data_IF_872263590830
#
_entry.id   IF_872263590830
#
_cell.length_a   1.000
_cell.length_b   1.000
_cell.length_c   1.000
_cell.angle_alpha   90.00
_cell.angle_beta   90.00
_cell.angle_gamma   90.00
#
_symmetry.space_group_name_H-M   'P 1'
#
loop_
_entity.id
_entity.type
_entity.pdbx_description
1 polymer ?
#
# COMPACT_ATOMS: atom_id res chain seq x y z
N UNK A 1 22.10 -14.50 3.41
CA UNK A 1 21.07 -14.03 4.33
C UNK A 1 20.13 -15.15 4.54
N UNK A 2 19.34 -15.32 5.34
CA UNK A 2 18.16 -16.21 5.87
C UNK A 2 16.83 -15.57 4.76
N UNK A 3 16.15 -16.29 4.49
CA UNK A 3 15.08 -15.70 4.33
C UNK A 3 14.09 -15.10 5.12
N UNK A 4 14.06 -15.46 6.36
CA UNK A 4 13.19 -15.00 7.45
C UNK A 4 13.87 -14.02 7.96
N UNK A 5 14.77 -13.41 7.89
CA UNK A 5 15.65 -12.47 7.94
C UNK A 5 15.55 -11.17 7.17
N UNK A 6 15.55 -11.36 5.99
CA UNK A 6 15.19 -10.68 5.11
C UNK A 6 13.50 -10.02 4.67
N UNK A 7 12.62 -11.16 4.79
CA UNK A 7 10.88 -10.70 5.27
C UNK A 7 11.08 -10.38 6.99
N UNK A 8 11.71 -10.63 7.66
CA UNK A 8 11.41 -9.32 9.10
C UNK A 8 12.08 -8.47 8.91
N UNK A 9 12.92 -8.28 8.19
CA UNK A 9 13.69 -6.67 7.41
C UNK A 9 12.60 -5.57 6.88
N UNK A 10 12.22 -6.44 5.91
CA UNK A 10 10.94 -6.02 4.73
C UNK A 10 9.46 -5.18 5.65
N UNK A 11 9.37 -6.16 6.49
CA UNK A 11 7.97 -5.96 6.91
C UNK A 11 8.41 -4.72 7.88
N UNK A 12 9.52 -4.81 8.89
CA UNK A 12 9.99 -3.60 9.72
C UNK A 12 10.29 -2.34 8.60
N UNK A 13 10.68 -2.67 7.97
CA UNK A 13 10.88 -1.25 6.89
C UNK A 13 9.95 -0.94 6.39
N UNK A 14 8.27 -1.64 5.99
CA UNK A 14 7.15 -0.97 6.12
C UNK A 14 6.56 -0.41 6.84
N UNK A 15 6.91 -0.51 7.90
CA UNK A 15 6.33 0.32 9.54
C UNK A 15 7.17 1.31 9.47
N UNK A 16 8.47 1.47 9.48
CA UNK A 16 9.36 2.60 9.29
C UNK A 16 8.86 3.64 8.64
N UNK A 17 8.61 2.89 7.27
CA UNK A 17 7.96 4.36 6.62
C UNK A 17 6.77 4.67 6.42
N UNK A 18 5.98 4.10 6.67
CA UNK A 18 4.37 4.43 7.12
C UNK A 18 4.78 5.37 8.07
N UNK A 19 5.34 5.42 9.67
CA UNK A 19 5.54 6.23 10.72
C UNK A 19 6.44 7.53 10.08
N UNK A 20 7.08 7.33 8.90
CA UNK A 20 8.19 8.76 9.00
C UNK A 20 7.27 9.36 7.69
N UNK A 21 6.92 8.57 7.03
CA UNK A 21 5.62 9.37 5.77
C UNK A 21 3.99 10.06 6.36
N UNK A 22 3.70 9.75 8.04
CA UNK A 22 2.77 10.47 8.50
C UNK A 22 2.79 12.03 8.75
N UNK A 23 1.87 13.07 8.44
CA UNK A 23 2.23 14.30 8.53
C UNK A 23 1.90 14.73 10.36
N UNK A 24 1.61 13.47 10.95
CA UNK A 24 1.09 13.75 12.44
C UNK A 24 2.90 13.45 13.39
N UNK A 25 3.70 12.99 12.45
CA UNK A 25 4.48 12.56 13.35
C UNK A 25 5.43 13.58 13.82
N UNK A 26 5.21 14.53 14.60
CA UNK A 26 5.42 15.34 15.68
C UNK A 26 5.92 14.79 16.76
N UNK A 27 5.37 13.78 17.19
CA UNK A 27 5.90 12.69 18.57
C UNK A 27 6.87 11.68 18.35
N UNK A 28 7.67 11.50 16.66
CA UNK A 28 8.36 10.08 16.96
C UNK A 28 9.54 11.07 16.70
N UNK A 29 10.68 10.19 16.69
CA UNK A 29 12.41 10.20 16.49
C UNK A 29 12.19 11.21 15.53
N UNK A 30 13.21 12.15 15.18
CA UNK A 30 13.17 13.28 14.07
C UNK A 30 13.83 12.40 13.24
N UNK A 31 14.08 11.76 12.22
CA UNK A 31 15.48 10.70 11.62
C UNK A 31 15.53 11.97 9.86
N UNK A 32 16.09 11.75 9.88
CA UNK A 32 16.34 12.62 8.17
C UNK A 32 15.64 12.01 6.86
N UNK A 33 15.16 12.68 6.71
CA UNK A 33 14.58 12.54 5.12
C UNK A 33 15.50 11.35 4.33
N UNK A 34 16.74 11.56 3.90
CA UNK A 34 17.72 10.70 3.53
C UNK A 34 17.06 9.20 3.86
N UNK A 35 17.07 8.97 5.25
CA UNK A 35 16.34 7.86 5.36
C UNK A 35 15.14 7.36 5.16
N UNK A 36 14.42 8.59 4.88
CA UNK A 36 13.10 7.80 4.16
C UNK A 36 13.09 7.57 2.46
N UNK A 37 13.99 8.43 1.80
CA UNK A 37 14.01 8.28 0.40
C UNK A 37 14.65 6.68 0.32
N UNK A 38 16.00 6.69 1.32
CA UNK A 38 16.67 5.53 1.18
C UNK A 38 15.51 4.23 1.19
N UNK A 39 14.40 4.48 2.74
CA UNK A 39 13.99 3.53 2.93
C UNK A 39 12.78 2.65 1.88
N UNK A 40 11.94 3.76 0.69
CA UNK A 40 11.43 3.76 -0.11
C UNK A 40 11.56 3.25 -1.43
N UNK A 41 13.07 3.48 -1.30
CA UNK A 41 13.82 2.77 -2.88
C UNK A 41 14.32 1.34 -2.60
N UNK A 42 15.21 0.62 -1.17
CA UNK A 42 14.56 -0.25 -0.97
C UNK A 42 13.60 -1.17 -0.94
N UNK A 43 12.41 -1.06 -0.71
CA UNK A 43 11.26 -1.25 -0.66
C UNK A 43 10.72 -1.09 -2.28
N UNK A 44 10.83 -0.49 -2.76
CA UNK A 44 10.24 -0.46 -3.93
C UNK A 44 11.84 -1.66 -5.18
N UNK A 45 12.85 -1.31 -4.91
CA UNK A 45 14.00 -2.79 -5.07
C UNK A 45 13.52 -3.81 -5.03
N UNK A 46 12.62 -3.83 -3.64
CA UNK A 46 12.54 -6.00 -3.41
C UNK A 46 11.32 -5.75 -3.95
N UNK A 47 10.41 -5.06 -4.37
CA UNK A 47 8.69 -5.44 -5.04
C UNK A 47 9.20 -6.13 -6.80
N UNK A 48 10.27 -5.19 -6.87
CA UNK A 48 10.43 -5.75 -8.33
C UNK A 48 11.71 -6.68 -8.96
N UNK A 49 11.87 -7.90 -7.59
CA UNK A 49 12.70 -8.92 -7.81
C UNK A 49 11.65 -10.17 -8.38
N UNK A 50 12.64 -11.02 -9.13
CA UNK A 50 12.11 -11.84 -9.72
C UNK A 50 11.78 -13.31 -8.89
N UNK A 51 12.37 -13.09 -7.33
CA UNK A 51 11.62 -14.06 -6.44
C UNK A 51 10.31 -13.60 -6.27
N UNK A 52 9.20 -14.72 -7.00
CA UNK A 52 8.11 -13.96 -6.59
C UNK A 52 7.28 -14.00 -5.27
N UNK A 53 7.94 -14.88 -4.42
CA UNK A 53 7.58 -15.17 -2.60
C UNK A 53 8.26 -13.32 -1.58
N UNK A 54 9.47 -13.31 -2.29
CA UNK A 54 9.97 -11.76 -1.97
C UNK A 54 9.61 -10.63 -2.45
N UNK A 55 9.07 -10.87 -3.78
CA UNK A 55 8.12 -9.21 -4.17
C UNK A 55 6.60 -10.05 -3.49
N UNK A 56 6.03 -10.81 -3.34
CA UNK A 56 4.63 -10.86 -2.56
C UNK A 56 4.66 -10.13 -0.62
N UNK A 57 6.12 -10.64 -0.48
CA UNK A 57 6.40 -9.78 1.01
C UNK A 57 7.19 -8.59 1.09
N UNK A 58 7.70 -7.95 -0.10
CA UNK A 58 7.42 -6.42 -0.58
C UNK A 58 6.71 -5.90 -0.53
N UNK A 59 5.34 -6.57 -1.53
CA UNK A 59 4.25 -6.06 -1.51
C UNK A 59 3.18 -5.87 -0.25
N UNK A 60 3.26 -6.92 1.00
CA UNK A 60 3.04 -6.73 1.90
C UNK A 60 3.68 -5.68 2.86
N UNK A 61 5.12 -5.15 2.56
CA UNK A 61 5.49 -4.37 3.60
C UNK A 61 5.25 -2.86 2.60
N UNK A 62 5.00 -2.62 1.61
CA UNK A 62 4.32 -1.80 0.70
C UNK A 62 2.97 -1.41 1.49
N UNK A 63 2.21 -2.26 1.22
CA UNK A 63 0.90 -2.44 2.13
C UNK A 63 0.96 -1.19 3.21
N UNK A 64 1.69 -1.96 4.40
CA UNK A 64 1.80 -1.07 5.46
C UNK A 64 2.32 0.16 5.36
N UNK A 65 3.32 0.52 4.28
CA UNK A 65 3.77 1.83 4.54
C UNK A 65 2.26 2.73 3.85
N UNK A 66 1.97 1.92 3.08
CA UNK A 66 0.39 3.23 2.23
C UNK A 66 -0.64 2.97 3.34
N UNK A 67 -0.84 2.22 4.42
CA UNK A 67 -1.61 2.64 5.83
C UNK A 67 -1.93 3.52 6.38
N UNK A 68 -1.06 4.42 6.24
CA UNK A 68 -0.94 5.61 7.18
C UNK A 68 -1.26 6.53 6.30
N UNK A 69 -1.19 6.08 4.99
CA UNK A 69 -1.38 7.74 3.84
C UNK A 69 -0.48 7.23 2.75
N UNK A 70 -1.01 8.31 1.76
CA UNK A 70 -0.16 7.52 0.74
C UNK A 70 1.30 7.82 0.37
N UNK A 71 1.33 6.78 -0.56
CA UNK A 71 3.19 6.60 -0.55
C UNK A 71 4.12 7.53 -0.96
N UNK A 72 5.37 7.51 -0.32
CA UNK A 72 6.33 8.69 -0.43
C UNK A 72 6.62 8.83 -1.52
N UNK A 73 6.14 8.54 -2.58
CA UNK A 73 6.40 8.20 -4.44
C UNK A 73 5.65 9.36 -5.16
N UNK A 74 6.44 9.63 -6.34
CA UNK A 74 5.59 10.76 -7.14
C UNK A 74 4.71 9.49 -7.97
N UNK A 75 3.15 10.04 -7.97
CA UNK A 75 2.44 9.31 -8.46
C UNK A 75 2.34 8.89 -9.88
N UNK A 76 3.26 9.09 -11.11
CA UNK A 76 3.81 8.76 -11.92
C UNK A 76 2.88 9.48 -13.27
N UNK A 77 3.34 9.90 -14.30
CA UNK A 77 2.30 10.26 -15.41
C UNK A 77 1.39 9.00 -15.65
N UNK A 78 0.14 9.28 -15.34
CA UNK A 78 -1.04 8.46 -15.88
C UNK A 78 -0.27 8.93 -17.50
N UNK A 79 -0.55 8.27 -18.52
CA UNK A 79 -0.43 8.78 -19.79
C UNK A 79 -1.74 9.32 -19.90
N UNK A 80 -2.52 11.26 -19.93
CA UNK A 80 -2.94 11.87 -20.64
C UNK A 80 -2.19 12.22 -22.05
N UNK A 81 -3.02 12.15 -23.55
CA UNK A 81 -1.99 12.62 -24.53
C UNK A 81 -2.35 14.28 -25.10
N UNK A 82 -0.84 14.49 -24.01
CA UNK A 82 -1.06 16.08 -24.54
C UNK A 82 0.14 16.25 -24.81
N UNK A 83 1.02 16.90 -26.00
CA UNK A 83 2.10 17.04 -26.54
C UNK A 83 3.19 18.30 -25.54
N UNK A 84 4.60 17.53 -26.35
CA UNK A 84 5.58 19.08 -25.92
C UNK A 84 6.06 18.73 -24.07
N UNK A 85 7.01 18.44 -24.05
CA UNK A 85 8.60 18.67 -23.97
C UNK A 85 8.99 17.23 -23.50
N UNK A 86 9.93 18.02 -24.29
CA UNK A 86 11.76 17.63 -24.70
C UNK A 86 12.57 17.33 -23.07
N UNK A 87 13.58 16.03 -23.27
CA UNK A 87 14.73 16.22 -22.09
C UNK A 87 14.68 15.52 -21.11
N UNK A 88 14.66 14.43 -20.70
CA UNK A 88 16.21 14.39 -20.06
C UNK A 88 16.29 12.65 -20.24
N UNK A 89 17.86 12.83 -20.33
CA UNK A 89 18.44 11.44 -21.16
C UNK A 89 18.42 9.91 -20.30
N UNK A 90 18.34 8.95 -21.14
CA UNK A 90 18.89 7.53 -20.91
C UNK A 90 19.70 7.64 -20.88
N UNK A 91 19.91 6.66 -19.98
CA UNK A 91 21.28 6.17 -19.65
C UNK A 91 20.92 4.40 -18.71
N UNK A 92 21.37 3.47 -19.89
CA UNK A 92 21.97 2.42 -19.03
C UNK A 92 20.83 1.12 -18.65
N UNK A 93 21.60 -0.33 -19.17
CA UNK A 93 20.79 -1.23 -19.55
C UNK A 93 20.73 -2.82 -18.44
N UNK A 94 19.89 -2.80 -17.70
CA UNK A 94 19.56 -4.02 -16.87
C UNK A 94 17.55 -3.77 -17.38
N UNK A 95 16.99 -5.20 -17.46
CA UNK A 95 15.54 -5.26 -17.89
C UNK A 95 14.86 -3.97 -17.02
N UNK A 96 14.65 -2.97 -17.38
CA UNK A 96 14.45 -1.43 -17.21
C UNK A 96 13.03 -1.36 -15.90
N UNK A 97 13.89 -1.19 -15.07
CA UNK A 97 12.93 -0.97 -13.54
C UNK A 97 12.54 0.31 -14.05
N UNK A 98 11.05 0.51 -13.67
CA UNK A 98 10.36 1.76 -13.85
C UNK A 98 10.93 2.78 -12.79
N UNK A 99 10.82 3.73 -12.96
CA UNK A 99 10.72 5.06 -12.48
C UNK A 99 9.90 4.87 -10.86
N UNK A 100 10.19 4.96 -10.05
CA UNK A 100 9.74 4.71 -8.80
C UNK A 100 8.52 5.82 -8.40
N UNK A 101 7.36 4.76 -8.95
CA UNK A 101 5.76 5.51 -8.49
C UNK A 101 4.75 4.79 -8.82
N UNK A 102 4.06 5.37 -8.10
CA UNK A 102 2.88 4.86 -7.10
C UNK A 102 2.22 3.80 -8.56
N UNK A 103 1.80 4.47 -9.56
CA UNK A 103 1.23 3.58 -10.68
C UNK A 103 2.58 2.58 -11.30
N UNK A 104 3.65 2.27 -11.05
CA UNK A 104 4.25 1.13 -10.83
C UNK A 104 4.25 0.49 -10.24
N UNK A 105 4.00 0.52 -8.81
CA UNK A 105 3.77 -0.22 -7.63
C UNK A 105 2.18 -1.07 -7.93
N UNK A 106 1.24 -0.34 -8.29
CA UNK A 106 0.18 -0.64 -8.60
C UNK A 106 0.37 -1.44 -9.70
N UNK A 107 0.59 -1.54 -10.92
CA UNK A 107 0.72 -2.15 -11.76
C UNK A 107 1.60 -4.16 -11.64
N UNK A 108 2.49 -3.44 -10.41
CA UNK A 108 3.36 -4.19 -9.95
C UNK A 108 2.21 -5.56 -9.15
N UNK A 109 1.40 -5.09 -7.83
CA UNK A 109 0.09 -5.58 -7.56
C UNK A 109 -0.16 -6.25 -8.25
N UNK A 110 -1.09 -5.80 -9.21
CA UNK A 110 -2.10 -6.36 -10.26
C UNK A 110 -1.33 -7.74 -10.94
N UNK A 111 0.12 -7.92 -11.44
CA UNK A 111 0.67 -9.19 -11.59
C UNK A 111 0.85 -9.75 -10.81
N UNK A 112 1.15 -9.51 -9.45
CA UNK A 112 1.52 -10.17 -8.20
C UNK A 112 0.12 -11.15 -7.46
N UNK A 113 -1.01 -10.28 -7.94
CA UNK A 113 -2.43 -10.96 -7.77
C UNK A 113 -2.95 -12.26 -8.70
N UNK A 114 -2.53 -12.18 -10.07
CA UNK A 114 -2.52 -13.21 -11.00
C UNK A 114 -1.01 -14.33 -10.34
N UNK A 115 -0.59 -14.06 -9.60
CA UNK A 115 0.23 -15.29 -9.34
C UNK A 115 -0.02 -17.09 -9.15
N UNK A 116 0.67 -17.96 -9.47
CA UNK A 116 0.44 -19.09 -9.10
C UNK A 116 0.61 -19.75 -7.63
N UNK A 117 1.59 -18.89 -7.00
CA UNK A 117 1.44 -19.25 -5.35
C UNK A 117 0.04 -18.22 -4.66
N UNK A 118 -0.65 -18.61 -4.13
CA UNK A 118 -1.30 -18.47 -3.15
C UNK A 118 -1.10 -17.73 -2.15
N UNK A 119 -0.19 -17.81 -1.80
CA UNK A 119 0.68 -16.88 -0.40
C UNK A 119 0.95 -15.53 -1.23
N UNK A 120 1.51 -15.27 -2.00
CA UNK A 120 1.67 -14.22 -3.49
C UNK A 120 0.48 -13.15 -3.14
N UNK A 121 0.03 -14.40 -3.81
CA UNK A 121 -1.74 -13.52 -4.13
C UNK A 121 -2.13 -12.91 -3.25
N UNK A 122 -2.38 -13.66 -1.55
CA UNK A 122 -2.84 -13.25 -0.81
C UNK A 122 -2.58 -11.75 -0.36
N UNK A 123 -0.86 -11.76 -0.14
CA UNK A 123 -0.20 -10.52 0.02
C UNK A 123 -0.30 -9.35 -0.64
N UNK A 124 -0.37 -9.54 -2.21
CA UNK A 124 -0.84 -8.50 -3.21
C UNK A 124 -2.18 -8.28 -2.80
N UNK A 125 -3.20 -8.70 -2.53
CA UNK A 125 -4.41 -8.57 -2.32
C UNK A 125 -4.51 -7.50 -0.96
N UNK A 126 -4.15 -8.15 0.02
CA UNK A 126 -3.96 -7.15 1.39
C UNK A 126 -3.24 -6.10 1.56
N UNK A 127 -1.83 -6.33 0.47
CA UNK A 127 -1.30 -4.66 0.21
C UNK A 127 -2.06 -3.77 -0.58
N UNK A 128 -2.95 -4.24 -1.51
CA UNK A 128 -3.98 -3.37 -2.19
C UNK A 128 -4.96 -2.56 -1.44
N UNK A 129 -5.80 -3.61 -0.22
CA UNK A 129 -6.42 -2.99 0.05
C UNK A 129 -5.87 -1.83 1.54
N UNK A 130 -4.52 -1.99 1.79
CA UNK A 130 -3.89 -1.19 2.65
C UNK A 130 -3.73 0.09 1.57
N UNK A 131 -3.07 -0.15 0.84
CA UNK A 131 -3.22 1.09 -0.54
C UNK A 131 -4.16 2.09 -0.60
N UNK A 132 -5.76 1.46 -0.66
CA UNK A 132 -6.49 1.96 -0.46
C UNK A 132 -6.67 2.79 0.56
N UNK A 133 -6.79 2.22 1.76
CA UNK A 133 -7.27 2.72 2.91
C UNK A 133 -6.50 4.08 3.02
N UNK A 134 -5.10 4.32 2.95
CA UNK A 134 -4.23 5.55 2.86
C UNK A 134 -4.06 6.48 1.54
N UNK A 135 -4.23 6.26 0.76
CA UNK A 135 -4.71 6.88 -0.63
C UNK A 135 -5.77 7.57 -1.11
N UNK A 136 -6.28 8.71 -1.18
CA UNK A 136 -7.10 8.98 -1.76
C UNK A 136 -8.09 9.62 -3.42
N UNK A 137 -6.37 8.84 -3.90
CA UNK A 137 -6.43 8.95 -5.40
C UNK A 137 -6.86 8.02 -6.21
N UNK A 138 -7.82 8.17 -7.12
CA UNK A 138 -8.65 7.83 -7.92
C UNK A 138 -7.68 6.66 -9.09
N UNK A 139 -6.45 7.26 -9.36
CA UNK A 139 -5.47 6.49 -10.64
C UNK A 139 -4.99 5.37 -9.39
N UNK A 140 -4.97 4.65 -8.08
CA UNK A 140 -4.23 4.33 -7.72
C UNK A 140 -5.59 2.99 -7.35
N UNK A 141 -6.91 4.11 -6.55
CA UNK A 141 -7.79 2.92 -6.33
C UNK A 141 -8.55 2.32 -7.10
N UNK A 142 -8.97 3.07 -8.43
CA UNK A 142 -9.78 2.18 -9.24
C UNK A 142 -9.22 1.09 -9.58
N UNK A 143 -7.69 1.34 -10.20
CA UNK A 143 -7.49 -0.10 -10.67
C UNK A 143 -7.08 -1.37 -9.50
N UNK A 144 -7.17 -1.31 -8.39
CA UNK A 144 -6.65 -1.91 -7.32
C UNK A 144 -8.34 -2.51 -7.02
N UNK A 145 -9.02 -1.95 -7.10
CA UNK A 145 -10.93 -2.14 -6.53
C UNK A 145 -11.12 -3.07 -7.89
N UNK A 146 -10.49 -2.76 -9.26
CA UNK A 146 -11.15 -4.01 -9.69
C UNK A 146 -10.55 -4.87 -10.04
N UNK A 147 -9.29 -4.80 -9.39
CA UNK A 147 -8.71 -6.33 -9.58
C UNK A 147 -9.05 -7.05 -8.46
N UNK A 148 -9.04 -6.45 -7.31
CA UNK A 148 -10.10 -7.39 -5.89
C UNK A 148 -11.06 -7.78 -5.85
N UNK A 149 -11.93 -6.75 -6.78
CA UNK A 149 -13.41 -7.53 -7.41
C UNK A 149 -13.66 -8.68 -7.96
N UNK A 150 -12.51 -8.42 -9.01
CA UNK A 150 -12.14 -9.97 -10.00
C UNK A 150 -11.79 -11.10 -9.32
N UNK A 151 -10.65 -10.96 -8.55
CA UNK A 151 -10.30 -11.86 -7.26
C UNK A 151 -11.31 -12.10 -6.31
N UNK A 152 -12.30 -11.60 -6.10
CA UNK A 152 -13.52 -12.28 -5.19
C UNK A 152 -13.85 -13.28 -6.19
N UNK A 153 -13.87 -13.98 -7.19
CA UNK A 153 -14.81 -14.56 -8.08
C UNK A 153 -13.95 -16.18 -7.94
N UNK A 154 -12.56 -16.36 -7.19
CA UNK A 154 -11.84 -16.84 -7.03
C UNK A 154 -12.19 -18.15 -6.16
N UNK A 155 -12.29 -19.43 -6.65
CA UNK A 155 -12.85 -20.59 -6.02
C UNK A 155 -11.67 -20.80 -4.74
N UNK A 156 -10.68 -20.58 -4.49
CA UNK A 156 -10.18 -20.20 -2.98
C UNK A 156 -10.60 -19.78 -2.26
N UNK A 157 -10.68 -19.89 -0.80
CA UNK A 157 -11.31 -19.54 0.65
C UNK A 157 -10.66 -18.29 0.96
N UNK A 158 -9.40 -19.45 1.17
CA UNK A 158 -8.37 -18.26 1.52
C UNK A 158 -8.00 -16.95 0.88
N UNK A 159 -8.27 -17.00 -0.39
CA UNK A 159 -8.03 -15.58 -1.48
C UNK A 159 -9.32 -14.79 -0.97
N UNK A 160 -10.34 -15.35 -1.05
CA UNK A 160 -11.95 -14.86 -0.70
C UNK A 160 -11.45 -14.13 0.68
N UNK A 161 -11.23 -14.80 1.82
CA UNK A 161 -11.46 -14.06 2.67
C UNK A 161 -10.18 -12.90 2.80
N UNK A 162 -8.85 -13.09 2.05
CA UNK A 162 -7.86 -12.15 1.96
C UNK A 162 -8.24 -10.59 1.11
N UNK A 163 -9.11 -10.76 -0.08
CA UNK A 163 -9.91 -9.85 -0.36
C UNK A 163 -11.05 -9.28 -0.05
N UNK A 164 -11.80 -9.68 0.66
CA UNK A 164 -12.55 -9.32 1.76
C UNK A 164 -12.09 -8.80 2.99
N UNK A 165 -11.30 -8.63 2.98
CA UNK A 165 -10.10 -7.97 4.56
C UNK A 165 -9.54 -6.50 3.59
N UNK A 166 -8.75 -7.23 2.52
CA UNK A 166 -8.61 -5.79 1.68
C UNK A 166 -9.82 -4.84 1.65
N UNK A 167 -11.07 -5.58 1.26
CA UNK A 167 -12.11 -4.39 0.93
C UNK A 167 -12.34 -3.93 2.00
N UNK A 168 -12.49 -4.82 3.26
CA UNK A 168 -13.03 -4.10 4.51
C UNK A 168 -11.72 -3.04 5.00
N UNK A 169 -10.60 -3.01 4.73
CA UNK A 169 -9.88 -2.00 4.72
C UNK A 169 -9.85 -0.98 4.00
N UNK A 170 -10.16 -0.71 2.50
CA UNK A 170 -10.60 -0.19 1.77
C UNK A 170 -11.52 0.93 1.70
N UNK A 171 -12.89 -0.01 2.60
CA UNK A 171 -14.05 0.69 2.25
C UNK A 171 -14.39 0.83 3.73
N UNK A 172 -13.64 0.35 4.84
CA UNK A 172 -15.02 0.30 6.25
C UNK A 172 -14.93 1.45 7.00
N UNK A 173 -13.90 2.37 6.27
CA UNK A 173 -14.44 4.26 7.01
C UNK A 173 -13.60 3.87 8.55
N UNK A 174 -13.15 3.02 9.00
CA UNK A 174 -13.00 3.32 10.20
C UNK A 174 -11.23 3.07 10.63
N UNK A 175 -10.13 4.21 10.07
CA UNK A 175 -8.82 4.33 10.20
C UNK A 175 -9.01 4.24 12.24
N UNK A 176 -8.75 3.21 12.77
CA UNK A 176 -8.34 2.87 13.82
C UNK A 176 -7.10 3.16 13.92
N UNK A 177 -6.59 4.53 13.91
CA UNK A 177 -5.19 5.13 14.19
C UNK A 177 -5.02 4.41 15.68
N UNK A 178 -3.71 3.94 15.97
CA UNK A 178 -3.36 3.81 17.07
C UNK A 178 -3.47 5.22 18.57
N UNK A 179 -3.09 6.42 17.35
CA UNK A 179 -3.63 7.52 17.92
C UNK A 179 -5.16 7.87 18.62
N UNK A 180 -5.96 7.20 18.13
CA UNK A 180 -7.23 7.24 18.57
C UNK A 180 -7.57 5.99 19.68
N UNK A 181 -7.18 5.04 19.36
CA UNK A 181 -7.69 4.24 20.21
C UNK A 181 -6.54 4.29 21.56
N UNK A 182 -6.04 5.28 21.83
CA UNK A 182 -5.02 5.75 22.85
C UNK A 182 -5.47 6.60 23.37
N UNK A 183 -5.90 7.67 22.44
CA UNK A 183 -6.79 8.75 22.73
C UNK A 183 -7.94 8.98 22.83
N UNK A 184 -8.70 8.50 22.40
CA UNK A 184 -10.20 8.40 22.64
C UNK A 184 -10.00 7.71 24.09
N UNK A 185 -10.94 8.98 24.83
CA UNK A 185 -11.08 7.79 25.88
C UNK A 185 -12.12 6.81 25.43
N UNK A 186 -12.32 5.77 26.59
CA UNK A 186 -12.81 4.50 26.02
C UNK A 186 -14.42 4.74 26.15
N UNK A 187 -14.97 5.31 24.85
CA UNK A 187 -16.46 5.66 25.24
C UNK A 187 -17.32 4.11 23.90
N UNK A 188 -17.56 4.07 24.58
CA UNK A 188 -18.30 2.40 23.45
C UNK A 188 -18.69 3.17 22.27
N UNK A 189 -18.60 2.68 21.00
CA UNK A 189 -19.18 3.39 20.36
C UNK A 189 -20.80 3.14 19.71
N UNK A 190 -21.62 2.50 21.24
CA UNK A 190 -22.92 3.18 21.50
C UNK A 190 -23.37 4.46 21.52
N UNK A 191 -22.27 5.06 22.39
CA UNK A 191 -22.46 6.71 22.37
C UNK A 191 -22.50 7.44 20.71
N UNK A 192 -21.61 7.09 20.21
CA UNK A 192 -21.38 7.83 19.01
C UNK A 192 -22.16 8.10 18.35
N UNK A 193 -23.38 6.68 18.69
CA UNK A 193 -24.44 6.01 17.18
C UNK A 193 -25.24 7.37 17.28
N UNK A 194 -25.43 8.74 17.55
CA UNK A 194 -26.12 9.26 17.82
C UNK A 194 -25.89 10.65 16.74
N UNK A 195 -25.09 10.15 15.81
CA UNK A 195 -24.53 10.86 14.59
C UNK A 195 -25.73 10.25 13.32
N UNK A 196 -25.95 9.35 13.72
CA UNK A 196 -26.99 8.51 12.73
C UNK A 196 -28.29 9.33 12.72
N UNK A 197 -29.14 9.68 13.88
CA UNK A 197 -30.44 9.77 14.45
C UNK A 197 -30.57 11.16 14.96
N UNK A 198 -30.47 12.38 14.06
CA UNK A 198 -30.26 13.50 14.66
C UNK A 198 -30.55 14.28 13.06
N UNK A 199 -31.74 13.99 12.29
CA UNK A 199 -32.01 14.66 10.79
C UNK A 199 -33.22 14.07 10.77
N UNK A 200 -34.56 14.73 10.78
CA UNK A 200 -35.84 14.17 10.60
C UNK A 200 -36.43 15.60 11.58
N UNK A 201 -36.38 16.45 11.23
CA UNK A 201 -37.21 17.72 11.60
C UNK A 201 -38.27 17.80 10.22
#
# INVERSE_FOLDING_TARGET
VKYEQVDGSLGALGYVVAQLAHPTSSGGPSIAGDTLSSATAVLFAALFKSDASLAGRAAAAVGHAGLRGPLPLPIGATSTPTPDSADAKEADKAPARPPPSQTAVVKRLRELMGDKDMKVVMQAARAAGHLCAGSEEATVLEPLVEELLALASNKTEEVQFAVGDALSFAFGGVCVSAGEVLRSGFESLAVSNKFFSGGGE
#
